data_IF_519307285658
#
_entry.id   IF_519307285658
#
_cell.length_a   1.000
_cell.length_b   1.000
_cell.length_c   1.000
_cell.angle_alpha   90.00
_cell.angle_beta   90.00
_cell.angle_gamma   90.00
#
_symmetry.space_group_name_H-M   'P 1'
#
loop_
_entity.id
_entity.type
_entity.pdbx_description
1 polymer ?
#
# COMPACT_ATOMS: atom_id res chain seq x y z
N UNK A 1 16.87 2.66 2.66
CA UNK A 1 17.30 1.20 3.19
C UNK A 1 18.32 0.88 2.02
N UNK A 2 18.31 1.42 0.93
CA UNK A 2 18.98 1.58 -0.17
C UNK A 2 20.59 1.99 0.04
N UNK A 3 20.68 3.11 0.00
CA UNK A 3 22.00 3.93 0.80
C UNK A 3 23.05 3.01 2.19
N UNK A 4 21.75 2.84 3.19
CA UNK A 4 22.34 2.41 4.17
C UNK A 4 22.95 1.10 4.64
N UNK A 5 22.71 0.07 3.79
CA UNK A 5 22.40 -1.23 3.49
C UNK A 5 23.57 -2.09 2.15
N UNK A 6 24.60 -1.27 1.69
CA UNK A 6 25.16 -1.55 0.83
C UNK A 6 25.27 -0.97 -1.00
N UNK A 7 24.36 -0.13 -0.80
CA UNK A 7 23.71 0.64 -2.24
C UNK A 7 23.34 -0.55 -3.14
N UNK A 8 24.26 -0.63 -4.43
CA UNK A 8 23.67 -1.50 -5.36
C UNK A 8 23.62 -3.24 -5.27
N UNK A 9 24.70 -3.92 -4.01
CA UNK A 9 24.51 -5.02 -3.85
C UNK A 9 23.22 -5.26 -3.29
N UNK A 10 22.77 -4.61 -2.24
CA UNK A 10 21.25 -4.44 -1.58
C UNK A 10 20.17 -4.76 -2.97
N UNK A 11 20.18 -3.89 -3.81
CA UNK A 11 19.21 -3.92 -5.01
C UNK A 11 19.35 -4.90 -5.50
N UNK A 12 20.78 -5.83 -5.61
CA UNK A 12 20.21 -7.04 -6.12
C UNK A 12 19.38 -8.20 -5.32
N UNK A 13 20.38 -8.15 -4.24
CA UNK A 13 19.09 -9.18 -2.53
C UNK A 13 17.60 -8.75 -2.87
N UNK A 14 17.09 -7.37 -3.19
CA UNK A 14 15.90 -6.75 -3.01
C UNK A 14 15.23 -7.48 -4.34
N UNK A 15 16.02 -7.42 -5.29
CA UNK A 15 14.95 -7.92 -6.58
C UNK A 15 15.09 -9.20 -6.51
N UNK A 16 16.21 -10.36 -6.27
CA UNK A 16 15.83 -11.62 -6.44
C UNK A 16 14.57 -11.36 -4.73
N UNK A 17 14.50 -10.99 -3.77
CA UNK A 17 13.74 -11.36 -3.00
C UNK A 17 12.34 -11.30 -3.58
N UNK A 18 11.86 -10.15 -4.28
CA UNK A 18 10.76 -10.01 -4.88
C UNK A 18 10.44 -10.85 -5.80
N UNK A 19 11.09 -11.13 -6.81
CA UNK A 19 11.26 -12.60 -7.31
C UNK A 19 10.58 -14.08 -6.96
N UNK A 20 11.24 -14.28 -5.73
CA UNK A 20 11.25 -15.37 -5.07
C UNK A 20 9.80 -15.33 -4.26
N UNK A 21 9.52 -13.96 -3.61
CA UNK A 21 9.22 -13.93 -2.08
C UNK A 21 7.78 -13.22 -2.59
N UNK A 22 8.08 -12.11 -3.15
CA UNK A 22 6.83 -11.05 -3.34
C UNK A 22 6.07 -11.83 -4.87
N UNK A 23 6.65 -11.98 -5.59
CA UNK A 23 5.95 -12.73 -6.82
C UNK A 23 4.82 -13.98 -6.68
N UNK A 24 5.43 -14.95 -6.22
CA UNK A 24 4.96 -16.34 -5.95
C UNK A 24 3.44 -15.72 -4.88
N UNK A 25 4.01 -14.53 -3.52
CA UNK A 25 2.70 -14.32 -2.82
C UNK A 25 1.25 -13.34 -3.70
N UNK A 26 2.32 -12.69 -4.88
CA UNK A 26 1.11 -11.70 -5.55
C UNK A 26 0.23 -12.86 -6.32
N UNK A 27 0.93 -13.82 -7.37
CA UNK A 27 0.49 -15.01 -7.98
C UNK A 27 -0.80 -15.76 -7.30
N UNK A 28 -0.44 -15.99 -5.23
CA UNK A 28 -1.13 -16.39 -4.35
C UNK A 28 -2.55 -15.46 -4.49
N UNK A 29 -2.33 -14.37 -4.23
CA UNK A 29 -3.69 -13.38 -3.98
C UNK A 29 -4.46 -13.48 -5.45
N UNK A 30 -3.59 -13.43 -6.09
CA UNK A 30 -4.95 -13.28 -7.34
C UNK A 30 -5.61 -14.32 -7.78
N UNK A 31 -4.69 -15.70 -7.55
CA UNK A 31 -5.69 -17.40 -7.67
C UNK A 31 -6.78 -17.09 -6.69
N UNK A 32 -6.40 -16.66 -5.26
CA UNK A 32 -7.26 -16.74 -4.26
C UNK A 32 -8.32 -15.70 -4.59
N UNK A 33 -8.12 -14.65 -5.54
CA UNK A 33 -9.51 -13.66 -5.74
C UNK A 33 -10.10 -13.93 -6.27
N UNK A 34 -9.53 -14.38 -7.65
CA UNK A 34 -10.33 -14.45 -8.77
C UNK A 34 -11.19 -16.10 -8.58
N UNK A 35 -10.31 -16.90 -7.84
CA UNK A 35 -11.62 -18.61 -7.60
C UNK A 35 -12.43 -17.97 -6.37
N UNK A 36 -11.84 -16.94 -5.67
CA UNK A 36 -13.51 -16.57 -4.32
C UNK A 36 -14.37 -15.46 -4.69
N UNK A 37 -13.85 -15.28 -5.91
CA UNK A 37 -14.85 -13.75 -6.21
C UNK A 37 -15.61 -13.42 -5.66
N UNK A 38 -15.43 -13.04 -3.90
CA UNK A 38 -16.05 -12.45 -3.24
C UNK A 38 -14.62 -11.77 -2.33
N UNK A 39 -15.46 -10.44 -1.20
CA UNK A 39 -14.79 -9.77 -0.59
C UNK A 39 -13.25 -10.39 0.04
N UNK A 40 -12.10 -10.06 -0.12
CA UNK A 40 -10.73 -10.13 0.58
C UNK A 40 -11.13 -10.91 1.93
N UNK A 41 -11.89 -10.40 2.65
CA UNK A 41 -12.03 -11.48 3.93
C UNK A 41 -12.70 -12.36 3.99
N UNK A 42 -13.61 -12.91 3.13
CA UNK A 42 -14.76 -13.86 2.64
C UNK A 42 -14.03 -14.67 2.00
N UNK A 43 -12.80 -14.43 1.14
CA UNK A 43 -11.48 -15.37 0.02
C UNK A 43 -11.54 -16.67 1.16
N UNK A 44 -10.98 -16.10 2.30
CA UNK A 44 -10.18 -17.55 2.93
C UNK A 44 -11.50 -18.60 3.78
N UNK A 45 -12.53 -18.31 3.70
CA UNK A 45 -13.40 -18.81 4.75
C UNK A 45 -14.24 -19.91 3.71
N UNK A 46 -14.51 -18.97 2.36
CA UNK A 46 -14.64 -19.80 1.46
C UNK A 46 -14.07 -20.48 0.65
N UNK A 47 -13.18 -20.38 0.35
CA UNK A 47 -11.79 -21.55 -0.39
C UNK A 47 -11.55 -22.53 0.88
N UNK A 48 -11.40 -22.37 1.89
CA UNK A 48 -10.96 -23.40 3.33
C UNK A 48 -12.39 -23.91 3.93
N UNK A 49 -13.41 -23.43 3.43
CA UNK A 49 -14.64 -23.98 3.67
C UNK A 49 -14.85 -23.72 5.16
N UNK A 50 -14.51 -22.82 5.70
CA UNK A 50 -14.43 -22.61 7.17
C UNK A 50 -14.36 -21.23 7.40
N UNK A 51 -14.91 -20.07 8.23
CA UNK A 51 -15.47 -19.16 8.28
C UNK A 51 -14.32 -18.72 8.98
N UNK A 52 -13.93 -19.78 9.68
CA UNK A 52 -12.93 -19.11 10.66
C UNK A 52 -11.29 -18.55 10.39
N UNK A 53 -11.02 -19.31 9.02
CA UNK A 53 -9.99 -18.86 7.96
C UNK A 53 -10.25 -17.32 7.68
N UNK A 54 -11.43 -16.46 7.88
CA UNK A 54 -11.78 -15.30 7.46
C UNK A 54 -10.76 -14.35 8.46
N UNK A 55 -9.97 -14.79 9.82
CA UNK A 55 -9.00 -14.20 10.31
C UNK A 55 -7.87 -13.86 9.40
N UNK A 56 -7.39 -14.38 9.07
CA UNK A 56 -6.30 -14.16 7.56
C UNK A 56 -6.61 -12.57 7.11
N UNK A 57 -7.98 -12.42 5.98
CA UNK A 57 -8.07 -11.31 5.49
C UNK A 57 -8.66 -10.41 6.93
N UNK A 58 -8.75 -10.83 7.79
CA UNK A 58 -8.82 -9.60 9.04
C UNK A 58 -7.85 -8.76 9.44
N UNK A 59 -6.72 -9.33 9.52
CA UNK A 59 -5.43 -9.11 9.35
C UNK A 59 -5.13 -8.31 7.98
N UNK A 60 -5.04 -8.21 7.28
CA UNK A 60 -4.94 -7.78 6.10
C UNK A 60 -5.92 -6.51 5.80
N UNK A 61 -7.54 -6.40 6.41
CA UNK A 61 -7.89 -5.48 6.36
C UNK A 61 -7.67 -4.52 7.21
N UNK A 62 -7.58 -4.78 8.28
CA UNK A 62 -7.10 -3.80 9.45
C UNK A 62 -5.44 -3.31 9.37
N UNK A 63 -4.52 -4.00 8.81
CA UNK A 63 -3.28 -3.54 8.16
C UNK A 63 -3.35 -2.26 7.33
N UNK A 64 -4.20 -2.48 6.09
CA UNK A 64 -4.62 -1.34 4.81
C UNK A 64 -5.27 -0.21 5.41
N UNK A 65 -6.26 -0.31 6.77
CA UNK A 65 -6.25 1.00 7.31
C UNK A 65 -5.54 1.28 8.12
N UNK A 66 -4.63 1.04 8.85
CA UNK A 66 -4.04 1.65 9.29
C UNK A 66 -2.79 2.37 8.63
N UNK A 67 -2.71 1.76 7.61
CA UNK A 67 -1.60 1.87 6.44
C UNK A 67 -2.53 3.14 5.63
N UNK A 68 -3.46 3.33 5.11
CA UNK A 68 -4.54 4.47 4.63
C UNK A 68 -4.37 5.00 5.66
N UNK A 69 -4.11 5.75 7.02
CA UNK A 69 -4.11 6.70 8.03
C UNK A 69 -3.24 7.47 8.19
N UNK A 70 -1.78 6.82 7.84
CA UNK A 70 -0.70 7.77 7.75
C UNK A 70 -0.10 7.87 6.62
N UNK A 71 -0.50 7.19 5.36
CA UNK A 71 -0.16 6.99 4.16
C UNK A 71 -1.18 8.86 3.63
N UNK A 72 -2.39 9.11 4.47
CA UNK A 72 -2.92 10.10 3.85
C UNK A 72 -2.30 11.03 4.26
N UNK A 73 -1.38 10.85 5.37
CA UNK A 73 -0.16 12.13 5.89
C UNK A 73 0.26 12.74 5.03
N UNK A 74 1.41 11.62 4.39
CA UNK A 74 1.96 11.88 3.40
C UNK A 74 1.69 12.28 2.11
N UNK A 75 0.67 11.63 1.79
CA UNK A 75 -0.20 12.28 0.69
C UNK A 75 -0.57 13.97 0.86
N UNK A 76 -1.03 14.47 2.02
CA UNK A 76 -1.32 15.46 2.66
C UNK A 76 0.30 16.11 2.26
N UNK A 77 1.28 15.95 2.59
CA UNK A 77 2.79 16.35 2.33
C UNK A 77 2.89 16.67 0.52
N UNK A 78 2.65 15.76 -0.01
CA UNK A 78 2.88 15.78 -1.78
C UNK A 78 1.67 16.99 -2.14
N UNK A 79 0.43 17.39 -1.21
CA UNK A 79 0.02 18.23 -1.87
C UNK A 79 0.56 19.89 -1.37
N UNK A 80 0.91 19.81 -0.52
CA UNK A 80 1.81 20.72 0.24
C UNK A 80 2.78 21.47 -1.05
N UNK A 81 3.83 20.36 -1.39
CA UNK A 81 4.74 20.67 -2.22
C UNK A 81 4.35 20.80 -3.63
N UNK A 82 3.49 19.96 -3.99
CA UNK A 82 2.24 20.55 -5.27
C UNK A 82 2.49 21.84 -5.22
N UNK A 83 1.49 22.33 -4.35
CA UNK A 83 1.41 23.70 -3.81
C UNK A 83 2.49 24.80 -4.25
N UNK A 84 3.79 24.43 -3.40
CA UNK A 84 4.80 25.36 -3.36
C UNK A 84 5.53 25.23 -4.68
N UNK A 85 5.75 23.94 -5.35
CA UNK A 85 6.19 24.12 -6.63
C UNK A 85 5.18 24.83 -7.88
N UNK A 86 3.81 24.82 -8.02
CA UNK A 86 2.96 25.48 -8.20
C UNK A 86 3.42 27.36 -8.04
N UNK A 87 3.39 27.86 -6.90
CA UNK A 87 3.92 29.30 -6.46
C UNK A 87 5.29 29.41 -7.15
N UNK A 88 6.04 28.98 -7.27
CA UNK A 88 7.40 28.64 -8.17
C UNK A 88 7.18 29.57 -9.39
N UNK A 89 6.56 28.55 -9.84
CA UNK A 89 6.00 29.08 -11.09
C UNK A 89 5.51 30.26 -11.78
N UNK A 90 4.40 31.22 -10.58
CA UNK A 90 4.08 32.28 -10.42
C UNK A 90 5.01 33.30 -9.74
N UNK A 91 6.10 32.82 -9.42
CA UNK A 91 6.88 33.78 -8.67
C UNK A 91 6.66 33.96 -7.44
N UNK A 92 5.51 33.17 -6.85
CA UNK A 92 5.45 33.66 -5.70
C UNK A 92 6.16 32.28 -4.56
N UNK A 93 7.13 32.72 -4.02
CA UNK A 93 7.86 31.76 -3.56
C UNK A 93 9.35 31.97 -3.56
N UNK A 94 10.42 32.03 -2.56
CA UNK A 94 11.58 32.43 -2.36
C UNK A 94 12.07 30.74 -2.57
N UNK A 95 13.54 31.11 -2.92
CA UNK A 95 14.31 29.68 -3.07
C UNK A 95 15.04 29.94 -1.43
N UNK A 96 14.51 28.69 -0.84
CA UNK A 96 14.66 28.21 0.75
C UNK A 96 15.22 26.84 0.46
N UNK A 97 16.01 26.44 1.49
CA UNK A 97 16.39 25.18 2.26
C UNK A 97 14.87 24.32 2.03
N UNK A 98 15.01 23.37 1.38
CA UNK A 98 13.81 22.12 1.25
C UNK A 98 14.00 21.55 2.77
N UNK A 99 14.85 21.34 3.76
CA UNK A 99 15.21 20.78 4.62
C UNK A 99 14.33 21.31 5.62
N UNK A 100 15.12 22.76 6.17
CA UNK A 100 14.01 23.50 6.66
C UNK A 100 12.49 23.84 6.16
N UNK A 101 12.24 23.70 4.81
CA UNK A 101 10.47 23.72 4.72
C UNK A 101 10.28 22.48 5.08
N UNK A 102 10.63 21.61 4.78
CA UNK A 102 10.01 20.58 5.24
C UNK A 102 9.48 20.08 6.74
N UNK A 103 10.75 20.61 7.17
CA UNK A 103 10.36 20.27 8.97
C UNK A 103 9.03 21.70 9.07
N UNK A 104 9.34 22.64 8.66
CA UNK A 104 8.39 23.72 9.56
C UNK A 104 7.03 22.96 8.67
N UNK A 105 6.93 22.50 7.54
CA UNK A 105 5.46 21.84 7.12
C UNK A 105 5.26 20.90 8.21
N UNK A 106 5.94 19.82 8.59
CA UNK A 106 5.28 18.50 9.27
C UNK A 106 5.36 18.94 10.54
N UNK A 107 5.90 20.45 11.18
CA UNK A 107 6.07 20.58 12.82
C UNK A 107 4.75 21.41 13.07
N UNK A 108 4.00 22.30 11.99
CA UNK A 108 3.18 22.99 11.88
C UNK A 108 1.60 22.19 12.16
N UNK A 109 0.82 22.20 12.97
CA UNK A 109 -0.23 21.66 12.89
C UNK A 109 -1.77 21.57 11.96
N UNK A 110 -1.73 23.13 11.44
CA UNK A 110 -2.55 23.63 11.14
C UNK A 110 -2.45 23.15 9.27
N UNK A 111 -1.18 23.08 8.91
CA UNK A 111 -0.61 22.46 7.58
C UNK A 111 -0.72 21.34 7.48
N UNK A 112 -0.34 20.36 8.56
CA UNK A 112 -0.27 18.85 8.29
C UNK A 112 -1.55 18.39 8.44
N UNK A 113 -2.84 18.98 9.35
CA UNK A 113 -3.80 18.08 9.51
C UNK A 113 -4.60 18.82 8.25
N UNK A 114 -4.46 20.08 8.00
CA UNK A 114 -5.50 20.59 6.63
C UNK A 114 -4.98 19.94 5.09
N UNK A 115 -3.43 19.43 5.05
CA UNK A 115 -2.83 18.85 3.96
C UNK A 115 -3.34 17.27 4.41
N UNK A 116 -3.64 16.86 5.05
CA UNK A 116 -4.27 15.45 5.44
C UNK A 116 -5.98 15.57 5.24
N UNK A 117 -6.27 16.26 5.59
CA UNK A 117 -8.29 16.59 5.22
C UNK A 117 -7.84 17.00 3.59
N UNK A 118 -7.37 18.00 2.77
CA UNK A 118 -7.34 18.12 1.66
C UNK A 118 -6.99 17.04 0.86
N UNK A 119 -6.21 15.65 1.64
CA UNK A 119 -5.91 14.98 0.13
C UNK A 119 -7.12 13.92 0.82
N UNK A 120 -7.57 13.39 2.06
CA UNK A 120 -8.77 12.73 1.93
C UNK A 120 -10.00 13.15 1.59
N UNK A 121 -10.57 14.76 1.32
CA UNK A 121 -11.52 15.13 0.81
C UNK A 121 -11.14 14.35 -0.86
N UNK A 122 -9.91 14.81 -1.44
CA UNK A 122 -9.75 14.05 -3.08
C UNK A 122 -9.92 12.71 -3.15
N UNK A 123 -9.59 12.51 -1.94
CA UNK A 123 -9.82 10.69 -2.35
C UNK A 123 -11.66 9.99 -2.47
N UNK A 124 -12.15 11.24 -1.08
CA UNK A 124 -13.89 10.91 -1.08
C UNK A 124 -14.10 11.13 -2.34
N UNK A 125 -13.70 12.23 -3.25
CA UNK A 125 -13.72 12.62 -4.50
C UNK A 125 -13.67 12.01 -5.96
N UNK A 126 -12.77 11.20 -5.54
CA UNK A 126 -12.66 10.34 -6.81
C UNK A 126 -13.38 8.77 -6.77
N UNK A 127 -13.62 8.33 -5.45
CA UNK A 127 -14.24 7.32 -5.14
C UNK A 127 -15.91 7.30 -5.25
N UNK A 128 -16.42 8.52 -4.82
CA UNK A 128 -17.50 8.94 -4.98
C UNK A 128 -18.42 8.64 -6.38
N UNK A 129 -16.97 9.39 -7.35
CA UNK A 129 -17.40 9.68 -8.86
C UNK A 129 -17.49 8.09 -9.60
N UNK A 130 -17.22 6.81 -8.75
CA UNK A 130 -17.28 5.36 -9.80
C UNK A 130 -15.66 5.35 -10.01
N UNK A 131 -15.44 3.86 -8.94
CA UNK A 131 -14.20 3.44 -9.30
C UNK A 131 -14.24 2.61 -10.61
N UNK A 132 -14.56 2.42 -11.00
CA UNK A 132 -14.82 1.59 -12.41
C UNK A 132 -13.98 2.08 -13.80
N UNK A 133 -14.26 2.96 -13.93
CA UNK A 133 -13.27 3.60 -14.67
C UNK A 133 -12.70 4.69 -14.46
N UNK A 134 -12.55 5.45 -13.80
CA UNK A 134 -11.64 6.21 -13.24
C UNK A 134 -10.13 5.85 -12.93
N UNK A 135 -9.93 4.74 -12.01
CA UNK A 135 -8.76 4.48 -11.44
C UNK A 135 -7.77 3.60 -11.87
N UNK A 136 -8.85 2.73 -13.05
CA UNK A 136 -8.15 1.79 -13.97
C UNK A 136 -7.04 2.56 -15.36
N UNK A 137 -8.45 3.51 -15.76
CA UNK A 137 -7.49 4.77 -16.66
C UNK A 137 -6.70 5.64 -16.46
N UNK A 138 -6.65 5.78 -14.87
CA UNK A 138 -5.58 6.49 -13.97
C UNK A 138 -4.15 5.85 -13.64
N UNK A 139 -4.26 4.66 -13.42
CA UNK A 139 -2.92 3.40 -13.18
C UNK A 139 -2.79 2.93 -14.79
N UNK A 140 -3.05 3.73 -15.66
CA UNK A 140 -2.45 3.71 -16.57
C UNK A 140 -1.37 4.10 -17.30
N UNK A 141 -2.08 5.41 -17.21
CA UNK A 141 -1.45 6.70 -17.79
C UNK A 141 -0.41 6.84 -16.62
N UNK A 142 -0.40 6.72 -15.52
CA UNK A 142 0.67 7.43 -14.39
C UNK A 142 1.81 6.64 -14.40
N UNK A 143 1.32 5.21 -14.33
CA UNK A 143 2.89 4.29 -14.41
C UNK A 143 3.60 4.15 -15.54
N UNK A 144 3.52 4.52 -16.27
CA UNK A 144 4.29 4.70 -18.06
C UNK A 144 4.90 5.84 -17.30
N UNK A 145 3.96 7.00 -17.24
CA UNK A 145 4.51 8.77 -17.02
C UNK A 145 5.73 8.96 -16.18
N UNK A 146 5.77 7.68 -14.89
CA UNK A 146 7.01 7.62 -13.94
C UNK A 146 8.08 7.13 -14.90
N UNK A 147 7.75 6.17 -15.51
CA UNK A 147 9.13 5.93 -15.92
C UNK A 147 10.08 6.97 -17.14
N UNK A 148 9.44 7.33 -17.45
CA UNK A 148 9.71 8.99 -18.29
C UNK A 148 10.10 10.29 -18.21
N UNK A 149 9.12 10.46 -16.74
CA UNK A 149 10.03 11.84 -16.07
C UNK A 149 10.83 11.36 -14.84
N UNK A 150 10.79 9.92 -14.41
CA UNK A 150 12.46 10.13 -13.47
C UNK A 150 13.13 10.14 -13.89
N UNK A 151 13.61 9.52 -15.14
CA UNK A 151 15.13 9.76 -15.77
C UNK A 151 15.27 11.41 -16.38
N UNK A 152 14.57 12.31 -15.79
CA UNK A 152 14.35 13.56 -16.81
C UNK A 152 14.73 14.19 -15.62
N UNK A 153 14.10 14.03 -13.93
CA UNK A 153 14.32 14.45 -12.90
C UNK A 153 15.74 14.26 -12.58
N UNK A 154 16.58 13.15 -13.37
CA UNK A 154 18.04 13.13 -12.64
C UNK A 154 18.82 13.86 -13.51
N UNK A 155 18.08 14.37 -15.04
CA UNK A 155 19.27 14.98 -16.17
C UNK A 155 18.76 16.53 -15.96
N UNK A 156 17.87 16.92 -15.59
CA UNK A 156 17.76 18.52 -15.20
C UNK A 156 17.05 19.01 -14.40
N UNK A 157 16.95 19.99 -13.60
CA UNK A 157 15.80 20.65 -12.37
C UNK A 157 14.43 21.01 -12.74
N UNK A 158 14.55 21.25 -14.25
CA UNK A 158 13.07 21.81 -14.51
C UNK A 158 11.75 21.00 -14.37
N UNK A 159 11.84 20.18 -14.30
CA UNK A 159 10.29 19.41 -14.17
C UNK A 159 10.16 19.00 -13.02
N UNK A 160 10.51 19.69 -11.86
CA UNK A 160 10.06 19.39 -10.26
C UNK A 160 8.18 19.34 -10.15
N UNK A 161 7.46 20.34 -10.44
CA UNK A 161 5.81 20.77 -10.86
C UNK A 161 5.83 18.66 -11.33
N UNK A 162 6.07 18.71 -12.83
CA UNK A 162 5.37 17.14 -13.50
C UNK A 162 5.54 16.46 -12.41
N UNK A 163 6.88 16.14 -12.00
CA UNK A 163 6.97 14.64 -10.90
C UNK A 163 6.14 14.61 -10.09
N UNK A 164 5.80 15.79 -9.21
CA UNK A 164 5.17 16.05 -8.28
C UNK A 164 3.40 15.65 -8.41
N UNK A 165 3.15 16.08 -10.01
CA UNK A 165 2.14 15.73 -10.35
C UNK A 165 1.66 14.30 -10.18
N UNK A 166 2.56 13.49 -11.27
CA UNK A 166 2.88 12.65 -11.54
C UNK A 166 2.54 11.35 -10.30
N UNK A 167 3.95 12.09 -9.10
CA UNK A 167 3.56 11.09 -7.72
C UNK A 167 2.42 11.36 -6.90
N UNK A 168 1.52 12.89 -7.06
CA UNK A 168 0.02 12.81 -6.50
C UNK A 168 -0.68 12.14 -6.61
N UNK A 169 -0.46 11.71 -8.23
CA UNK A 169 -2.03 11.12 -9.44
C UNK A 169 -1.17 9.33 -8.57
N UNK A 170 -0.07 8.60 -8.48
CA UNK A 170 0.57 7.37 -8.38
C UNK A 170 0.21 7.25 -6.65
N UNK A 171 0.57 8.63 -5.83
CA UNK A 171 0.03 7.98 -4.42
C UNK A 171 -1.77 7.97 -4.24
N UNK A 172 -2.49 8.86 -4.43
CA UNK A 172 -3.83 8.62 -4.86
C UNK A 172 -4.10 7.67 -5.23
N UNK A 173 -3.94 6.99 -6.68
CA UNK A 173 -4.10 5.37 -6.74
C UNK A 173 -4.22 4.65 -6.23
N UNK A 174 -3.00 4.64 -5.23
CA UNK A 174 -2.61 3.63 -4.32
C UNK A 174 -4.08 3.74 -2.77
N UNK A 175 -3.79 5.23 -2.46
CA UNK A 175 -5.05 5.12 -1.50
C UNK A 175 -6.29 4.56 -1.66
N UNK A 176 -6.57 5.11 -3.11
CA UNK A 176 -8.11 4.65 -3.90
C UNK A 176 -8.29 3.10 -3.55
N UNK A 177 -6.76 2.60 -3.92
CA UNK A 177 -7.17 0.79 -3.87
C UNK A 177 -7.26 0.52 -2.56
N UNK A 178 -6.30 0.81 -1.19
CA UNK A 178 -6.23 0.56 -0.36
C UNK A 178 -7.94 0.76 0.97
N UNK A 179 -8.20 1.89 0.24
CA UNK A 179 -9.80 2.05 0.66
C UNK A 179 -11.29 1.39 0.20
N UNK A 180 -11.16 0.94 -1.28
CA UNK A 180 -12.10 0.21 -1.83
C UNK A 180 -11.76 -1.36 -1.34
N UNK A 181 -10.97 -1.99 -0.93
CA UNK A 181 -10.81 -3.32 -0.50
C UNK A 181 -11.38 -3.39 1.24
N UNK A 182 -11.40 -1.93 1.81
CA UNK A 182 -11.87 -2.13 3.35
C UNK A 182 -13.63 -1.74 3.08
N UNK A 183 -13.81 -1.32 1.75
CA UNK A 183 -15.09 -0.63 1.81
C UNK A 183 -15.77 -1.87 0.73
N UNK A 184 -15.03 -2.58 0.28
CA UNK A 184 -15.42 -4.25 -0.52
C UNK A 184 -15.56 -5.24 0.79
N UNK A 185 -15.06 -5.07 1.50
CA UNK A 185 -15.00 -5.78 2.94
C UNK A 185 -16.11 -5.99 3.56
N UNK A 186 -16.77 -4.60 3.82
CA UNK A 186 -18.14 -3.69 4.49
C UNK A 186 -19.29 -4.53 3.47
N UNK A 187 -18.97 -3.71 2.11
CA UNK A 187 -20.68 -3.81 1.55
C UNK A 187 -20.61 -5.15 0.34
N UNK A 188 -19.53 -6.18 0.93
CA UNK A 188 -19.81 -7.29 -0.13
C UNK A 188 -20.14 -6.93 -1.40
N UNK A 189 -19.75 -6.40 -2.05
CA UNK A 189 -19.78 -5.61 -3.31
C UNK A 189 -20.59 -4.75 -3.32
N UNK A 190 -21.88 -4.32 -2.76
CA UNK A 190 -23.12 -3.95 -3.07
C UNK A 190 -22.55 -2.72 -3.55
N UNK A 191 -22.87 -2.35 -4.34
CA UNK A 191 -22.76 -0.63 -4.90
C UNK A 191 -23.23 0.20 -4.24
N UNK A 192 -24.65 -0.42 -3.56
CA UNK A 192 -25.37 0.76 -3.41
C UNK A 192 -24.96 1.44 -1.85
N UNK A 193 -24.33 1.16 -1.46
CA UNK A 193 -23.91 1.24 -0.13
C UNK A 193 -22.43 1.77 -0.25
N UNK A 194 -21.88 1.79 -1.21
CA UNK A 194 -20.06 2.09 -1.89
C UNK A 194 -20.26 3.40 -1.19
N UNK A 195 -20.62 4.36 -1.85
CA UNK A 195 -20.17 5.97 -1.56
C UNK A 195 -20.34 6.16 -0.16
N UNK A 196 -21.63 5.86 0.81
CA UNK A 196 -22.02 5.85 2.28
C UNK A 196 -20.57 5.14 2.65
N UNK A 197 -19.86 3.71 2.24
CA UNK A 197 -18.89 3.56 3.49
C UNK A 197 -17.29 3.97 3.38
N UNK A 198 -17.41 4.56 1.91
CA UNK A 198 -16.09 5.06 1.62
C UNK A 198 -16.04 6.37 2.32
N UNK A 199 -17.08 6.98 2.65
CA UNK A 199 -17.21 8.50 3.26
C UNK A 199 -16.89 8.06 4.74
N UNK A 200 -17.50 7.28 5.17
CA UNK A 200 -17.64 6.57 6.59
C UNK A 200 -15.85 5.98 7.21
N UNK A 201 -15.20 5.35 6.01
CA UNK A 201 -14.06 5.21 6.18
C UNK A 201 -12.79 6.07 6.09
N UNK A 202 -13.19 6.86 5.13
CA UNK A 202 -12.35 8.19 5.18
C UNK A 202 -12.13 9.04 6.41
N UNK A 203 -13.56 9.20 7.03
CA UNK A 203 -13.70 9.66 8.28
C UNK A 203 -12.94 9.09 9.37
N UNK A 204 -13.05 7.76 9.77
CA UNK A 204 -12.20 7.12 10.54
C UNK A 204 -10.98 7.06 10.53
N UNK A 205 -10.25 7.39 8.98
CA UNK A 205 -9.01 7.28 8.61
C UNK A 205 -8.12 8.50 8.88
N UNK A 206 -9.18 9.33 8.42
CA UNK A 206 -8.43 11.01 8.88
C UNK A 206 -8.52 11.11 10.71
N UNK A 207 -9.28 10.69 11.27
CA UNK A 207 -9.51 10.62 12.50
C UNK A 207 -8.46 10.12 13.39
N UNK A 208 -8.52 8.49 13.01
CA UNK A 208 -7.11 7.68 13.36
C UNK A 208 -5.93 8.04 12.88
N UNK A 209 -5.75 9.31 11.68
CA UNK A 209 -4.60 9.57 10.69
C UNK A 209 -4.10 10.65 11.75
N UNK A 210 -5.31 11.31 12.77
CA UNK A 210 -4.75 12.37 13.41
C UNK A 210 -3.40 12.65 14.09
N UNK A 211 -2.83 11.28 14.94
CA UNK A 211 -2.09 11.62 16.06
C UNK A 211 -0.53 11.00 14.93
N UNK A 212 -0.48 10.54 14.02
CA UNK A 212 0.27 10.26 12.63
C UNK A 212 0.71 12.02 12.23
N UNK A 213 -0.04 12.22 11.81
CA UNK A 213 -0.09 13.61 11.64
C UNK A 213 1.08 14.70 12.25
N UNK A 214 0.20 14.63 13.94
CA UNK A 214 1.24 15.45 14.69
C UNK A 214 2.69 14.61 15.17
N UNK A 215 2.66 13.87 15.27
CA UNK A 215 4.08 12.86 15.78
C UNK A 215 5.09 13.51 15.22
N UNK A 216 5.14 14.33 14.10
CA UNK A 216 6.72 15.56 13.87
C UNK A 216 6.23 16.75 14.23
N UNK A 217 5.29 17.36 14.94
CA UNK A 217 4.69 18.36 15.80
C UNK A 217 4.67 18.73 17.18
N UNK A 218 3.22 18.92 17.50
CA UNK A 218 2.84 18.93 19.01
C UNK A 218 3.11 17.36 19.83
N UNK A 219 2.68 16.78 19.30
CA UNK A 219 2.93 15.02 19.59
C UNK A 219 4.69 14.32 19.80
N UNK A 220 5.85 15.46 19.06
CA UNK A 220 7.06 15.19 19.21
C UNK A 220 7.51 13.97 19.92
N UNK A 221 7.19 14.39 21.09
CA UNK A 221 7.65 13.89 22.59
C UNK A 221 6.45 12.55 23.24
N UNK A 222 5.89 12.55 22.27
CA UNK A 222 4.76 11.07 22.71
C UNK A 222 5.69 9.92 22.28
N UNK A 223 6.16 8.90 22.64
CA UNK A 223 6.99 7.98 22.35
C UNK A 223 6.23 7.00 22.65
N UNK A 224 6.11 5.80 21.91
CA UNK A 224 5.17 4.41 21.87
C UNK A 224 6.85 3.77 21.45
N UNK A 225 6.94 3.05 22.72
CA UNK A 225 8.47 1.45 22.32
C UNK A 225 9.32 2.54 21.58
N UNK A 226 9.79 3.62 22.23
CA UNK A 226 11.27 4.69 21.65
C UNK A 226 10.81 5.29 20.62
N UNK A 227 9.67 5.45 19.64
CA UNK A 227 9.14 5.43 18.51
C UNK A 227 8.07 6.93 18.52
N UNK A 228 8.17 7.76 17.20
CA UNK A 228 6.76 8.86 17.77
C UNK A 228 5.94 7.75 17.19
N UNK A 229 4.34 8.76 17.04
CA UNK A 229 3.10 7.66 16.65
C UNK A 229 3.44 7.08 15.57
N UNK A 230 3.61 8.16 14.43
CA UNK A 230 3.78 7.45 12.49
C UNK A 230 5.09 6.20 12.99
N UNK A 231 5.64 6.41 13.32
CA UNK A 231 6.57 6.04 13.09
C UNK A 231 6.73 4.17 13.83
N UNK A 232 5.45 4.19 15.09
CA UNK A 232 5.28 2.97 15.66
C UNK A 232 4.15 2.32 14.96
N UNK A 233 3.17 2.80 14.28
CA UNK A 233 2.28 2.56 13.46
C UNK A 233 2.68 2.05 12.17
N UNK A 234 3.96 2.41 11.66
CA UNK A 234 4.54 2.09 10.42
C UNK A 234 4.99 1.10 10.42
N UNK A 235 5.95 1.13 11.49
CA UNK A 235 6.06 -0.16 12.43
C UNK A 235 5.59 -1.02 12.18
N UNK A 236 4.26 -1.26 13.34
CA UNK A 236 3.11 -1.68 12.88
C UNK A 236 2.78 -2.73 11.88
N UNK A 237 2.74 -1.72 10.76
CA UNK A 237 1.88 -2.50 9.70
C UNK A 237 3.16 -3.01 8.87
N UNK A 238 4.24 -2.74 8.12
CA UNK A 238 5.11 -2.72 7.91
C UNK A 238 5.98 -3.94 8.13
N UNK A 239 6.56 -3.85 9.29
CA UNK A 239 7.34 -4.87 10.15
C UNK A 239 6.44 -6.48 10.61
N UNK A 240 5.01 -5.66 10.86
CA UNK A 240 4.25 -7.06 11.68
C UNK A 240 3.43 -7.42 10.99
N UNK A 241 2.20 -6.70 10.81
CA UNK A 241 0.72 -6.79 10.05
C UNK A 241 0.95 -7.43 8.81
N UNK A 242 1.73 -7.16 7.82
CA UNK A 242 2.05 -7.04 6.11
C UNK A 242 2.55 -8.50 6.21
N UNK A 243 4.11 -8.78 7.42
CA UNK A 243 4.58 -9.92 7.16
C UNK A 243 3.18 -11.52 7.63
N UNK A 244 2.74 -11.32 9.46
CA UNK A 244 2.14 -11.74 9.19
C UNK A 244 0.95 -12.41 8.21
N UNK A 245 0.57 -11.05 7.90
CA UNK A 245 -0.50 -11.41 6.69
C UNK A 245 -0.13 -12.33 5.20
N UNK A 246 1.68 -11.99 4.89
CA UNK A 246 1.55 -13.15 3.94
C UNK A 246 2.18 -14.17 4.42
N UNK A 247 2.21 -14.37 5.80
CA UNK A 247 2.71 -15.68 6.25
C UNK A 247 1.28 -16.63 6.13
N UNK A 248 0.38 -15.97 6.54
CA UNK A 248 -0.87 -16.65 6.84
C UNK A 248 -1.58 -16.92 5.03
N UNK A 249 -1.11 -15.75 4.62
CA UNK A 249 -1.68 -16.07 3.08
C UNK A 249 -0.56 -17.22 2.09
N UNK A 250 0.38 -17.41 2.50
CA UNK A 250 1.10 -18.50 2.45
C UNK A 250 1.00 -19.82 2.84
N UNK A 251 1.01 -19.63 3.83
CA UNK A 251 0.76 -21.04 4.65
C UNK A 251 -0.64 -21.42 4.26
N UNK A 252 -1.65 -20.89 4.13
CA UNK A 252 -2.74 -21.27 3.38
C UNK A 252 -3.37 -21.71 2.03
N UNK A 253 -2.46 -20.73 1.16
CA UNK A 253 -2.23 -20.90 -0.51
C UNK A 253 -1.37 -22.48 -0.41
N UNK A 254 -0.27 -23.16 0.20
CA UNK A 254 0.20 -24.28 0.17
C UNK A 254 -0.23 -24.80 0.76
N UNK A 255 -1.16 -25.23 1.95
CA UNK A 255 -2.02 -26.38 2.30
C UNK A 255 -2.89 -26.68 2.39
N UNK A 256 -4.24 -25.17 2.03
CA UNK A 256 -5.62 -25.37 2.25
C UNK A 256 -6.34 -25.34 0.96
N UNK A 257 -5.66 -24.37 0.01
CA UNK A 257 -5.90 -24.11 -1.01
C UNK A 257 -6.28 -25.32 -2.43
N UNK A 258 -7.23 -25.39 -2.79
CA UNK A 258 -7.36 -26.74 -3.55
C UNK A 258 -6.37 -26.72 -5.09
N UNK A 259 -5.62 -26.89 -5.36
CA UNK A 259 -4.19 -27.40 -5.98
C UNK A 259 -4.95 -27.19 -7.71
N UNK A 260 -6.09 -27.93 -8.00
CA UNK A 260 -6.62 -27.79 -9.03
C UNK A 260 -7.30 -26.19 -9.50
N UNK A 261 -7.84 -25.79 -8.37
CA UNK A 261 -8.40 -24.44 -8.91
C UNK A 261 -7.29 -23.26 -9.38
N UNK A 262 -6.33 -23.80 -8.08
CA UNK A 262 -5.29 -22.64 -8.71
C UNK A 262 -4.63 -22.68 -10.12
N UNK A 263 -4.38 -24.15 -10.58
CA UNK A 263 -4.18 -24.54 -11.94
C UNK A 263 -4.74 -24.13 -12.83
N UNK A 264 -6.12 -23.78 -12.27
CA UNK A 264 -7.29 -23.18 -13.50
C UNK A 264 -6.78 -21.49 -13.30
N UNK A 265 -7.11 -21.21 -12.58
CA UNK A 265 -7.06 -19.23 -12.63
C UNK A 265 -5.54 -18.84 -12.80
N UNK A 266 -4.55 -19.65 -12.74
CA UNK A 266 -3.22 -19.53 -12.97
C UNK A 266 -3.07 -19.90 -14.84
N UNK A 267 -3.88 -20.57 -15.52
CA UNK A 267 -4.22 -20.90 -17.12
C UNK A 267 -2.98 -21.33 -17.27
N UNK A 268 -2.28 -22.88 -16.19
CA UNK A 268 -1.52 -23.75 -16.51
C UNK A 268 -2.29 -25.15 -17.50
N UNK A 269 -2.18 -24.98 -18.67
CA UNK A 269 -1.75 -25.95 -19.90
C UNK A 269 -1.02 -27.25 -18.81
N UNK A 270 -1.56 -28.74 -19.14
CA UNK A 270 -0.54 -30.01 -19.38
C UNK A 270 0.68 -29.70 -19.89
N UNK A 271 1.38 -28.71 -20.16
CA UNK A 271 3.02 -29.08 -20.15
C UNK A 271 3.32 -29.35 -19.00
N UNK A 272 4.76 -30.20 -19.14
CA UNK A 272 5.47 -30.64 -18.22
C UNK A 272 6.84 -29.78 -17.78
N UNK A 273 7.00 -28.25 -18.14
CA UNK A 273 7.78 -27.47 -17.50
C UNK A 273 6.61 -26.12 -17.01
N UNK A 274 5.36 -26.17 -17.01
CA UNK A 274 4.49 -25.29 -16.40
C UNK A 274 3.96 -26.46 -15.12
N UNK A 275 4.14 -27.36 -15.31
CA UNK A 275 3.73 -28.19 -14.16
C UNK A 275 4.58 -28.05 -13.03
N UNK A 276 5.88 -27.96 -13.74
CA UNK A 276 7.33 -28.32 -12.79
C UNK A 276 7.23 -26.75 -12.28
N UNK A 277 6.74 -25.58 -12.59
CA UNK A 277 7.02 -24.44 -12.21
C UNK A 277 5.38 -24.02 -10.99
N UNK A 278 4.77 -24.61 -11.48
CA UNK A 278 3.64 -24.92 -10.37
C UNK A 278 4.16 -25.84 -9.14
N UNK A 279 4.70 -26.85 -9.05
CA UNK A 279 5.45 -27.07 -7.84
C UNK A 279 6.27 -26.57 -7.13
N UNK A 280 6.94 -25.23 -7.83
CA UNK A 280 8.17 -25.01 -7.13
C UNK A 280 7.22 -23.96 -6.89
N UNK A 281 6.33 -23.27 -7.26
CA UNK A 281 5.53 -21.79 -6.59
C UNK A 281 4.68 -22.62 -5.33
N UNK A 282 4.83 -23.76 -5.49
CA UNK A 282 3.80 -24.60 -4.57
C UNK A 282 4.63 -25.19 -3.12
N UNK A 283 5.99 -25.28 -3.76
CA UNK A 283 6.93 -25.57 -2.58
C UNK A 283 7.55 -24.03 -2.16
N UNK A 284 7.80 -23.13 -2.45
CA UNK A 284 8.21 -22.01 -2.22
C UNK A 284 7.34 -21.15 -1.12
N UNK A 285 5.75 -21.49 -1.39
CA UNK A 285 4.46 -21.09 -0.20
C UNK A 285 5.02 -21.52 0.85
N UNK A 286 4.80 -23.28 0.47
CA UNK A 286 4.58 -24.19 1.83
C UNK A 286 5.80 -24.06 2.76
N UNK A 287 6.99 -24.09 2.15
CA UNK A 287 8.45 -23.82 3.07
C UNK A 287 8.97 -22.72 2.81
N UNK A 288 9.30 -22.06 1.58
CA UNK A 288 10.79 -20.80 1.94
C UNK A 288 9.73 -20.16 2.25
N UNK A 289 9.22 -18.99 1.66
CA UNK A 289 8.28 -17.57 2.29
C UNK A 289 7.90 -18.06 3.75
N UNK A 290 7.01 -18.86 4.45
CA UNK A 290 7.08 -19.10 5.67
C UNK A 290 8.20 -18.82 6.84
N UNK A 291 9.75 -19.67 5.95
CA UNK A 291 10.25 -19.49 7.12
C UNK A 291 11.33 -18.41 6.93
N UNK A 292 11.33 -17.98 5.51
CA UNK A 292 12.30 -16.15 5.41
C UNK A 292 11.14 -15.48 6.27
N UNK A 293 10.00 -15.48 6.02
CA UNK A 293 8.81 -14.56 7.09
C UNK A 293 8.92 -14.82 8.46
N UNK A 294 9.13 -15.93 9.28
CA UNK A 294 9.06 -16.21 10.56
C UNK A 294 10.52 -15.90 11.07
N UNK A 295 11.80 -15.72 10.04
CA UNK A 295 13.18 -15.68 10.27
C UNK A 295 13.10 -13.83 10.44
N UNK A 296 12.62 -13.51 9.52
CA UNK A 296 12.43 -12.11 9.65
C UNK A 296 11.30 -11.21 10.89
N UNK A 297 10.55 -11.85 11.38
CA UNK A 297 9.54 -11.63 12.10
C UNK A 297 10.30 -11.43 13.76
N UNK A 298 11.58 -12.90 14.02
CA UNK A 298 12.03 -13.17 14.87
C UNK A 298 13.22 -12.05 15.08
N UNK A 299 14.01 -11.42 13.91
CA UNK A 299 14.66 -10.21 14.29
C UNK A 299 14.31 -9.08 14.90
N UNK A 300 12.74 -8.94 14.64
CA UNK A 300 12.18 -8.19 15.40
C UNK A 300 11.93 -7.79 16.97
N UNK A 301 11.57 -9.18 17.41
CA UNK A 301 11.19 -9.70 18.78
C UNK A 301 13.03 -9.59 19.77
#
# INVERSE_FOLDING_TARGET
MTAANGGGGFLLIFLISTILIGFPLLLAEFALGRSAGVSAIKTFGKLGKNNKYNFIGWIGAFALFILLSFYSVIGGWILVYLGIEFGKLFQLGGTGDYAQLFTSIISNPAIALGAQAAFILLNIFIVSRGVQKGIERASKVTMPLLFIVLPQLFDKMPFGTIFYVLFLFATVTSSVVMLEINVDNITNQDNSKRAKWSVILEILTFVFGIPSALSYGVMADVHIFGKTFFDAMDFLVSNLLMPFGALFLSLFTGYIFKKALAMEELHLDERAWKQGLFQVWLFLLRFVIPIIIVVFIAQFM
#
